data_IF_824291703900
#
_entry.id   IF_824291703900
#
_cell.length_a   1.000
_cell.length_b   1.000
_cell.length_c   1.000
_cell.angle_alpha   90.00
_cell.angle_beta   90.00
_cell.angle_gamma   90.00
#
_symmetry.space_group_name_H-M   'P 1'
#
loop_
_entity.id
_entity.type
_entity.pdbx_description
1 polymer ?
#
# COMPACT_ATOMS: atom_id res chain seq x y z
N UNK A 1 -3.87 -15.80 1.56
CA UNK A 1 -3.96 -14.34 1.46
C UNK A 1 -4.49 -14.34 0.20
N UNK A 2 -5.01 -12.95 -0.51
CA UNK A 2 -5.39 -12.86 -1.48
C UNK A 2 -3.78 -12.82 -2.64
N UNK A 3 -4.66 -13.12 -3.73
CA UNK A 3 -3.55 -13.34 -4.92
C UNK A 3 -3.38 -12.12 -5.23
N UNK A 4 -1.71 -11.97 -5.83
CA UNK A 4 -1.68 -10.70 -6.28
C UNK A 4 -2.16 -10.02 -7.74
N UNK A 5 -3.45 -9.29 -7.27
CA UNK A 5 -3.90 -8.38 -8.61
C UNK A 5 -3.34 -7.56 -8.42
N UNK A 6 -3.48 -6.57 -9.78
CA UNK A 6 -2.69 -5.46 -10.09
C UNK A 6 -2.63 -4.14 -9.98
N UNK A 7 -2.12 -3.97 -8.33
CA UNK A 7 -1.94 -2.83 -8.18
C UNK A 7 -0.90 -1.85 -9.11
N UNK A 8 -1.71 -0.60 -9.49
CA UNK A 8 -1.07 -0.06 -10.80
C UNK A 8 -1.34 1.78 -10.55
N UNK A 9 0.09 2.48 -10.59
CA UNK A 9 -0.18 3.66 -10.59
C UNK A 9 -0.80 4.46 -11.30
N UNK A 10 -0.99 5.40 -11.69
CA UNK A 10 -1.14 6.35 -12.90
C UNK A 10 -1.14 7.83 -13.00
N UNK A 11 -0.19 8.65 -13.65
CA UNK A 11 -0.34 9.88 -13.13
C UNK A 11 -1.52 10.80 -14.75
N UNK A 12 -2.16 11.56 -14.73
CA UNK A 12 -2.94 12.50 -15.71
C UNK A 12 -1.96 13.45 -15.65
N UNK A 13 -2.29 14.32 -16.73
CA UNK A 13 -1.99 15.48 -17.62
C UNK A 13 -2.73 16.77 -16.72
N UNK A 14 -2.77 18.00 -16.60
CA UNK A 14 -3.66 19.08 -16.25
C UNK A 14 -4.59 19.35 -17.29
N UNK A 15 -5.71 18.38 -17.42
CA UNK A 15 -6.75 18.87 -17.04
C UNK A 15 -8.19 17.75 -16.97
N UNK A 16 -9.21 18.62 -16.23
CA UNK A 16 -10.20 17.64 -15.66
C UNK A 16 -10.62 16.43 -16.47
N UNK A 17 -10.34 15.68 -17.54
CA UNK A 17 -10.92 14.49 -17.71
C UNK A 17 -10.45 13.13 -17.55
N UNK A 18 -11.94 12.36 -16.56
CA UNK A 18 -12.20 11.01 -16.18
C UNK A 18 -11.75 10.12 -17.03
N UNK A 19 -10.37 9.67 -17.64
CA UNK A 19 -10.10 8.77 -18.69
C UNK A 19 -9.61 7.70 -18.14
N UNK A 20 -10.94 7.06 -17.70
CA UNK A 20 -11.21 5.36 -18.29
C UNK A 20 -10.69 4.78 -19.58
N UNK A 21 -9.47 4.97 -19.94
CA UNK A 21 -8.76 4.44 -21.24
C UNK A 21 -7.95 5.53 -22.23
N UNK A 22 -7.41 6.28 -21.23
CA UNK A 22 -6.36 7.35 -21.79
C UNK A 22 -5.34 6.49 -21.80
N UNK A 23 -3.94 7.12 -22.72
CA UNK A 23 -2.51 6.77 -22.76
C UNK A 23 -1.80 7.07 -21.74
N UNK A 24 -2.12 6.66 -20.70
CA UNK A 24 -1.55 7.69 -19.30
C UNK A 24 -0.49 6.69 -19.04
N UNK A 25 0.92 7.07 -18.63
CA UNK A 25 1.87 6.13 -18.32
C UNK A 25 1.64 5.68 -16.79
N UNK A 26 1.45 4.64 -17.07
CA UNK A 26 1.39 3.58 -15.79
C UNK A 26 2.30 2.58 -15.44
N UNK A 27 2.85 2.35 -13.98
CA UNK A 27 3.44 1.49 -13.49
C UNK A 27 2.77 0.19 -12.41
N UNK A 28 3.27 -0.90 -12.42
CA UNK A 28 2.99 -1.78 -11.42
C UNK A 28 3.26 -1.79 -10.41
N UNK A 29 3.90 -3.27 -9.58
CA UNK A 29 4.06 -3.61 -8.57
C UNK A 29 6.03 -3.20 -8.45
N UNK A 30 6.74 -2.78 -7.58
CA UNK A 30 7.87 -2.27 -7.63
C UNK A 30 8.31 -0.84 -8.72
N UNK A 31 7.25 -0.66 -9.68
CA UNK A 31 7.80 0.02 -10.50
C UNK A 31 7.74 1.45 -10.14
N UNK A 32 8.52 2.37 -11.19
CA UNK A 32 8.49 4.01 -11.14
C UNK A 32 7.82 4.68 -11.93
N UNK A 33 7.16 5.42 -11.34
CA UNK A 33 6.29 6.31 -12.55
C UNK A 33 6.68 7.84 -12.46
N UNK A 34 7.93 8.18 -13.56
CA UNK A 34 7.90 9.58 -13.73
C UNK A 34 6.94 10.11 -14.03
N UNK A 35 6.69 11.19 -13.51
CA UNK A 35 5.26 12.27 -13.86
C UNK A 35 5.98 13.96 -14.16
N UNK A 36 5.52 15.22 -14.90
CA UNK A 36 5.16 16.32 -14.42
C UNK A 36 5.40 16.84 -13.21
N UNK A 37 6.10 17.61 -12.93
CA UNK A 37 5.77 18.16 -11.66
C UNK A 37 4.12 18.86 -11.63
N UNK A 38 3.51 18.88 -10.09
CA UNK A 38 2.56 19.49 -9.92
C UNK A 38 1.50 18.07 -10.77
N UNK A 39 2.06 17.12 -11.39
CA UNK A 39 0.65 15.93 -11.90
C UNK A 39 0.07 14.91 -11.08
N UNK A 40 -1.47 15.06 -10.99
CA UNK A 40 -2.06 14.35 -10.55
C UNK A 40 -1.87 13.22 -10.72
N UNK A 41 -1.74 11.92 -9.40
CA UNK A 41 -1.59 11.27 -9.66
C UNK A 41 -2.41 10.12 -8.76
N UNK A 42 -2.97 8.77 -9.30
CA UNK A 42 -4.25 7.71 -8.83
C UNK A 42 -3.57 6.81 -8.34
N UNK A 43 -3.81 5.81 -7.38
CA UNK A 43 -3.78 4.40 -6.82
C UNK A 43 -4.48 3.38 -7.46
N UNK A 44 -5.02 2.78 -8.23
CA UNK A 44 -5.75 1.75 -8.37
C UNK A 44 -5.16 1.00 -8.15
N UNK A 45 -6.33 -0.16 -7.00
CA UNK A 45 -5.95 -1.80 -6.55
C UNK A 45 -7.14 -2.90 -7.41
N UNK A 46 -6.78 -3.35 -7.97
CA UNK A 46 -7.39 -5.01 -7.77
C UNK A 46 -6.97 -5.90 -7.00
N UNK A 47 -7.88 -6.16 -6.69
CA UNK A 47 -7.01 -7.53 -4.81
C UNK A 47 -8.08 -8.16 -5.45
N UNK A 48 -7.68 -9.99 -5.97
CA UNK A 48 -8.31 -10.94 -5.84
C UNK A 48 -8.31 -11.73 -4.47
N UNK A 49 -9.35 -11.64 -3.63
CA UNK A 49 -9.71 -12.38 -2.19
C UNK A 49 -9.58 -13.81 -1.93
N UNK A 50 -9.49 -14.54 -1.58
CA UNK A 50 -9.17 -15.95 -1.11
C UNK A 50 -10.18 -16.52 -1.44
N UNK A 51 -10.01 -17.57 -2.58
CA UNK A 51 -11.00 -18.55 -2.57
C UNK A 51 -11.17 -19.79 -2.57
N UNK A 52 -10.41 -20.10 -1.60
CA UNK A 52 -10.35 -21.70 -0.73
C UNK A 52 -9.35 -21.62 0.82
N UNK A 53 -9.49 -22.97 1.13
CA UNK A 53 -8.31 -22.90 1.59
C UNK A 53 -6.93 -22.59 1.86
N UNK A 54 -5.65 -22.53 2.95
CA UNK A 54 -4.76 -22.91 2.73
C UNK A 54 -4.30 -24.49 3.05
N UNK A 55 -2.91 -24.79 3.00
CA UNK A 55 -2.23 -25.85 3.12
C UNK A 55 -3.08 -26.70 4.39
N UNK A 56 -3.36 -25.90 5.51
CA UNK A 56 -4.13 -26.39 6.66
C UNK A 56 -5.15 -26.68 6.69
N UNK A 57 -6.16 -26.04 5.96
CA UNK A 57 -7.79 -25.98 6.12
C UNK A 57 -8.13 -24.76 6.72
N UNK A 58 -7.31 -23.76 6.55
CA UNK A 58 -7.50 -21.94 6.93
C UNK A 58 -8.35 -21.45 5.94
N UNK A 59 -8.97 -20.69 5.73
CA UNK A 59 -9.49 -19.98 4.94
C UNK A 59 -8.88 -18.48 5.12
N UNK A 60 -8.42 -17.50 4.61
CA UNK A 60 -7.79 -16.17 4.69
C UNK A 60 -8.89 -15.25 4.36
N UNK A 61 -8.97 -14.22 5.52
CA UNK A 61 -9.78 -13.17 5.58
C UNK A 61 -9.14 -11.84 4.96
N UNK A 62 -9.31 -10.89 4.71
CA UNK A 62 -8.38 -9.55 4.06
C UNK A 62 -9.47 -9.18 4.97
N UNK A 63 -9.07 -8.29 5.91
CA UNK A 63 -10.10 -7.24 6.51
C UNK A 63 -9.90 -5.81 6.69
N UNK A 64 -8.17 -5.28 5.86
CA UNK A 64 -8.21 -3.93 5.99
C UNK A 64 -7.01 -4.03 4.92
N UNK A 65 -6.87 -3.01 4.07
CA UNK A 65 -5.87 -2.34 2.87
C UNK A 65 -5.31 -1.22 3.43
N UNK A 66 -4.12 -1.04 3.79
CA UNK A 66 -3.28 0.79 4.64
C UNK A 66 -2.92 1.08 2.87
N UNK A 67 -2.69 2.28 2.94
CA UNK A 67 -1.82 2.58 2.03
C UNK A 67 -0.89 3.74 2.51
N UNK A 68 0.07 3.00 2.72
CA UNK A 68 1.60 3.51 3.26
C UNK A 68 2.53 4.70 2.22
N UNK A 69 2.39 6.01 2.57
CA UNK A 69 2.93 6.44 1.74
C UNK A 69 4.46 7.14 2.05
N UNK A 70 5.47 7.47 1.82
CA UNK A 70 6.52 8.53 2.42
C UNK A 70 7.54 9.18 1.42
N UNK A 71 7.99 10.13 1.38
CA UNK A 71 8.62 11.04 0.78
C UNK A 71 10.33 10.36 0.17
N UNK A 72 10.66 10.28 -0.84
CA UNK A 72 12.34 10.35 -1.03
C UNK A 72 13.06 11.99 -0.91
N UNK A 73 14.04 11.37 0.28
CA UNK A 73 14.80 12.74 0.78
C UNK A 73 16.20 12.85 0.35
N UNK A 74 15.67 11.68 -0.92
CA UNK A 74 17.60 11.52 -1.37
C UNK A 74 18.86 11.03 -0.95
N UNK A 75 19.98 10.64 -1.31
CA UNK A 75 20.86 9.84 0.01
C UNK A 75 21.36 10.12 1.05
N UNK A 76 21.36 8.92 1.83
CA UNK A 76 22.12 9.32 3.21
C UNK A 76 23.36 9.40 3.48
N UNK A 77 23.94 10.20 4.30
CA UNK A 77 25.13 10.09 4.17
C UNK A 77 25.57 9.16 5.20
N UNK A 78 25.29 8.94 6.13
CA UNK A 78 25.40 7.24 6.93
C UNK A 78 24.21 6.59 7.18
N UNK A 79 24.37 5.36 7.06
CA UNK A 79 23.43 4.18 6.14
C UNK A 79 22.88 3.66 7.68
N UNK A 80 23.58 3.80 8.86
CA UNK A 80 23.37 3.37 10.33
C UNK A 80 22.29 4.46 11.09
N UNK A 81 21.86 5.57 10.29
CA UNK A 81 21.25 6.74 10.79
C UNK A 81 19.90 7.05 9.24
N UNK A 82 19.62 5.70 8.51
CA UNK A 82 19.00 5.79 7.22
C UNK A 82 17.71 5.58 8.12
N UNK A 83 16.34 6.82 8.08
CA UNK A 83 15.44 6.71 8.44
C UNK A 83 14.41 7.80 7.04
N UNK A 84 13.07 7.20 7.02
CA UNK A 84 12.52 8.06 6.35
C UNK A 84 11.12 8.41 7.43
N UNK A 85 10.80 9.88 7.72
CA UNK A 85 10.66 10.29 8.80
C UNK A 85 9.04 10.62 8.29
N UNK A 86 8.67 10.99 6.87
CA UNK A 86 7.69 11.53 6.45
C UNK A 86 7.01 10.52 6.08
N UNK A 87 7.21 8.82 6.42
CA UNK A 87 6.59 7.77 6.35
C UNK A 87 5.05 7.62 6.90
N UNK A 88 4.04 7.36 6.79
CA UNK A 88 3.13 6.94 7.03
C UNK A 88 1.80 6.72 6.71
N UNK A 89 1.11 5.55 7.44
CA UNK A 89 -0.08 5.26 6.84
C UNK A 89 -0.89 6.27 6.64
N UNK A 90 -0.87 6.93 5.48
CA UNK A 90 -2.10 7.55 4.48
C UNK A 90 -3.71 7.36 4.50
N UNK A 91 -3.90 6.38 4.40
CA UNK A 91 -5.29 5.88 4.28
C UNK A 91 -5.62 4.53 4.38
N UNK A 92 -6.24 3.90 5.48
CA UNK A 92 -6.89 2.69 5.35
C UNK A 92 -8.21 2.65 4.80
N UNK A 93 -8.44 1.36 4.42
CA UNK A 93 -9.53 0.41 3.33
C UNK A 93 -10.27 -0.63 4.20
N UNK A 94 -11.61 -0.67 4.91
CA UNK A 94 -12.04 -1.75 5.15
C UNK A 94 -12.69 -2.49 4.48
N UNK A 95 -12.09 -3.75 4.37
CA UNK A 95 -12.67 -5.06 3.37
C UNK A 95 -13.56 -6.11 4.08
N UNK A 96 -15.63 -5.79 3.14
CA UNK A 96 -16.20 -6.11 4.30
C UNK A 96 -16.15 -7.82 2.95
N UNK A 97 -15.89 -7.44 2.01
CA UNK A 97 -16.21 -8.57 0.92
C UNK A 97 -15.21 -9.86 1.28
N UNK A 98 -15.93 -10.67 1.54
CA UNK A 98 -14.75 -12.36 1.33
C UNK A 98 -14.07 -13.01 0.35
N UNK A 99 -14.99 -13.10 -0.57
CA UNK A 99 -14.56 -13.60 -1.74
C UNK A 99 -14.56 -12.96 -3.18
N UNK A 100 -13.96 -13.61 -4.31
CA UNK A 100 -13.71 -12.53 -5.81
C UNK A 100 -12.63 -12.04 -5.70
N UNK A 101 -13.38 -10.52 -5.63
CA UNK A 101 -12.23 -9.05 -6.25
C UNK A 101 -12.99 -8.37 -5.09
N UNK A 102 -11.89 -7.03 -4.86
CA UNK A 102 -12.32 -5.79 -4.37
C UNK A 102 -11.45 -4.93 -5.36
N UNK A 103 -12.13 -3.26 -5.71
CA UNK A 103 -11.30 -2.48 -6.45
C UNK A 103 -11.45 -1.90 -5.26
N UNK A 104 -9.97 -0.79 -5.35
CA UNK A 104 -10.22 0.23 -4.61
C UNK A 104 -9.14 1.35 -5.40
N UNK A 105 -9.53 2.66 -4.96
CA UNK A 105 -8.88 3.90 -5.63
C UNK A 105 -8.93 4.69 -4.39
N UNK A 106 -7.14 5.21 -4.54
CA UNK A 106 -6.88 6.46 -3.97
C UNK A 106 -6.01 7.78 -4.66
N UNK A 107 -6.91 8.63 -4.25
CA UNK A 107 -5.71 9.92 -5.11
C UNK A 107 -4.98 10.23 -4.25
N UNK A 108 -3.43 10.40 -4.70
CA UNK A 108 -1.99 10.63 -4.14
C UNK A 108 -2.47 12.55 -4.38
N UNK A 109 -3.28 13.04 -5.28
CA UNK A 109 -3.15 13.99 -5.32
C UNK A 109 -2.10 14.55 -6.32
N UNK A 110 -2.01 16.19 -6.07
CA UNK A 110 -0.64 16.92 -7.16
C UNK A 110 0.66 16.24 -6.23
N UNK A 111 1.83 15.63 -7.44
CA UNK A 111 2.91 15.30 -7.10
C UNK A 111 4.03 16.40 -7.24
N UNK A 112 4.19 17.45 -6.11
CA UNK A 112 5.69 17.92 -6.59
C UNK A 112 6.97 17.69 -6.33
N UNK A 113 7.08 16.25 -5.08
CA UNK A 113 8.58 16.04 -4.62
C UNK A 113 8.64 14.25 -5.16
N UNK A 114 9.31 13.77 -5.03
CA UNK A 114 9.36 12.50 -4.97
C UNK A 114 8.92 11.71 -4.32
N UNK A 115 7.69 10.62 -4.04
CA UNK A 115 7.52 9.58 -3.06
C UNK A 115 7.29 7.93 -3.66
N UNK A 116 7.13 7.45 -2.47
CA UNK A 116 6.99 6.00 -2.42
C UNK A 116 5.70 6.03 -2.00
N UNK A 117 4.90 4.76 -2.71
CA UNK A 117 3.33 4.26 -1.60
C UNK A 117 3.81 2.74 -1.98
N UNK A 118 3.23 2.26 -0.70
CA UNK A 118 3.57 0.84 -0.36
C UNK A 118 1.97 -0.03 0.14
N UNK A 119 1.78 -0.65 0.04
CA UNK A 119 0.48 -1.20 0.57
C UNK A 119 0.75 -2.05 1.13
N UNK A 120 -0.30 -2.24 2.31
CA UNK A 120 -0.07 -3.45 3.51
C UNK A 120 -1.72 -3.86 3.66
N UNK A 121 -1.95 -5.06 3.82
CA UNK A 121 -3.13 -5.65 4.60
C UNK A 121 -2.84 -6.96 4.93
N UNK A 122 -3.94 -6.64 5.90
CA UNK A 122 -4.39 -7.10 6.98
C UNK A 122 -5.40 -8.37 7.04
N UNK A 123 -5.52 -9.32 8.14
CA UNK A 123 -6.98 -10.01 8.40
C UNK A 123 -7.35 -9.55 9.69
N UNK A 124 -6.78 -8.46 10.51
CA UNK A 124 -7.17 -7.71 11.05
C UNK A 124 -7.13 -8.27 13.04
N UNK A 125 -7.01 -9.37 12.57
CA UNK A 125 -6.76 -10.01 14.60
C UNK A 125 -5.99 -9.42 15.18
N UNK A 126 -4.59 -9.22 15.15
CA UNK A 126 -3.57 -8.98 15.43
C UNK A 126 -3.08 -7.16 15.56
N UNK A 127 -3.51 -5.96 15.66
CA UNK A 127 -3.31 -4.79 15.30
C UNK A 127 -2.30 -4.20 16.53
N UNK A 128 -1.72 -2.98 16.65
CA UNK A 128 -0.89 -2.20 17.50
C UNK A 128 -1.11 -0.50 17.28
N UNK A 129 -0.60 0.06 17.87
CA UNK A 129 0.32 1.42 17.28
C UNK A 129 1.52 1.16 17.33
N UNK A 130 1.97 1.60 15.80
CA UNK A 130 3.07 0.91 15.79
C UNK A 130 4.51 1.91 16.27
N UNK A 131 5.44 1.77 16.05
CA UNK A 131 6.66 1.91 17.19
C UNK A 131 7.25 3.38 16.94
N UNK A 132 6.48 4.12 15.67
CA UNK A 132 6.98 5.46 15.34
C UNK A 132 5.74 6.30 15.97
N UNK A 133 4.67 5.62 17.08
CA UNK A 133 3.16 6.39 17.42
C UNK A 133 1.88 6.16 16.73
N UNK A 134 1.18 6.58 16.82
CA UNK A 134 -0.53 5.98 16.43
C UNK A 134 -0.52 7.58 15.19
N UNK A 135 -0.08 8.84 15.30
CA UNK A 135 0.25 9.61 14.38
C UNK A 135 0.85 8.86 12.84
N UNK A 136 1.64 7.79 13.35
CA UNK A 136 2.62 7.04 11.98
C UNK A 136 1.80 6.01 11.44
N UNK A 137 1.24 5.24 12.44
CA UNK A 137 0.20 3.93 12.15
C UNK A 137 -0.50 3.47 13.40
N UNK A 138 -1.68 3.92 13.24
CA UNK A 138 -2.23 3.63 14.29
C UNK A 138 -2.76 2.24 14.56
N UNK A 139 -2.53 1.52 13.36
CA UNK A 139 -3.22 0.14 13.48
C UNK A 139 -1.94 -0.65 12.78
N UNK A 140 -0.74 -0.87 12.93
CA UNK A 140 0.13 -1.78 12.62
C UNK A 140 0.12 -2.99 13.26
N UNK A 141 1.42 -3.82 12.81
CA UNK A 141 0.93 -5.19 13.43
C UNK A 141 1.63 -5.22 14.38
N UNK A 142 1.07 -5.83 15.66
CA UNK A 142 0.94 -5.90 16.72
C UNK A 142 2.56 -7.15 16.64
N UNK A 143 3.18 -7.20 18.08
CA UNK A 143 4.69 -7.96 18.07
C UNK A 143 4.40 -9.15 18.45
N UNK A 144 4.55 -9.94 18.06
CA UNK A 144 4.32 -11.42 18.59
C UNK A 144 4.93 -11.79 20.08
N UNK A 145 4.20 -13.11 20.58
CA UNK A 145 4.58 -13.05 21.90
C UNK A 145 4.98 -13.98 21.91
N UNK A 146 6.22 -14.57 22.48
CA UNK A 146 7.72 -15.70 22.40
C UNK A 146 7.19 -16.76 23.42
N UNK A 147 6.91 -17.41 22.00
CA UNK A 147 5.96 -18.92 21.97
C UNK A 147 4.88 -19.30 21.70
N UNK A 148 4.13 -18.12 21.53
CA UNK A 148 2.74 -18.00 20.60
C UNK A 148 2.25 -17.09 19.84
N UNK A 149 3.29 -17.41 18.98
CA UNK A 149 2.60 -16.93 17.29
C UNK A 149 2.13 -18.03 16.86
N UNK A 150 1.28 -17.46 16.15
CA UNK A 150 -0.18 -17.91 15.10
C UNK A 150 0.38 -17.49 13.59
N UNK A 151 1.06 -18.19 12.99
CA UNK A 151 1.24 -17.70 11.38
C UNK A 151 0.08 -17.81 10.63
N UNK A 152 -0.99 -18.51 11.15
CA UNK A 152 -2.15 -18.48 10.55
C UNK A 152 -3.33 -17.50 10.81
N UNK A 153 -3.20 -17.25 11.95
CA UNK A 153 -4.39 -16.12 12.55
C UNK A 153 -3.75 -14.53 12.59
N UNK A 154 -2.26 -13.91 12.59
CA UNK A 154 -2.04 -13.02 12.25
C UNK A 154 -0.99 -12.93 10.77
N UNK A 155 -2.00 -12.90 9.72
CA UNK A 155 -1.99 -12.59 8.50
C UNK A 155 -1.63 -11.00 8.14
N UNK A 156 -0.35 -10.85 7.57
CA UNK A 156 -0.05 -9.47 7.05
C UNK A 156 0.45 -9.80 5.63
N UNK A 157 0.05 -8.63 4.54
CA UNK A 157 0.96 -8.87 3.48
C UNK A 157 1.63 -7.76 3.21
N UNK A 158 2.68 -7.89 2.54
CA UNK A 158 3.33 -6.33 2.47
C UNK A 158 3.66 -6.08 0.33
N UNK A 159 2.87 -5.17 -0.35
CA UNK A 159 3.39 -4.85 -1.62
C UNK A 159 4.51 -4.26 -1.81
N UNK A 160 5.27 -4.42 -3.05
CA UNK A 160 6.77 -3.94 -3.11
C UNK A 160 6.27 -2.53 -3.18
N UNK A 161 7.25 -1.06 -2.96
CA UNK A 161 7.06 -0.04 -2.92
C UNK A 161 6.72 0.11 -4.61
N UNK A 162 6.01 1.39 -5.14
CA UNK A 162 6.23 1.79 -6.47
C UNK A 162 6.61 3.47 -6.06
N UNK A 163 7.36 4.13 -6.77
CA UNK A 163 7.76 5.27 -6.81
C UNK A 163 6.97 6.14 -7.86
N UNK A 164 7.38 7.16 -7.02
CA UNK A 164 6.27 8.28 -8.16
C UNK A 164 7.44 9.70 -7.98
N UNK A 165 8.69 9.98 -9.20
CA UNK A 165 9.57 11.06 -9.37
C UNK A 165 8.98 11.67 -10.37
N UNK A 166 8.57 12.80 -9.76
CA UNK A 166 8.30 14.57 -10.24
C UNK A 166 9.46 14.76 -11.41
N UNK A 167 9.53 14.70 -12.18
CA UNK A 167 10.63 15.97 -13.18
C UNK A 167 10.38 17.25 -13.56
#
# INVERSE_FOLDING_TARGET
MAGRGPARLSGGERDGERHSGGRGRSVTLGGTLHVERGARVRLELDIALANGANWIGFVPKLKRVDVIQGEVTGAVGDRDTCAAPRTRMVKSFEISRTSGSVRLSYDLGAVDRPLYVRLRGTDGNRTAVGARGAAVDPHGPAMDVPGDADPWRDLWFYANPRWVLPS
#
